data_IF_415996727290
#
_entry.id   IF_415996727290
#
_cell.length_a   1.000
_cell.length_b   1.000
_cell.length_c   1.000
_cell.angle_alpha   90.00
_cell.angle_beta   90.00
_cell.angle_gamma   90.00
#
_symmetry.space_group_name_H-M   'P 1'
#
loop_
_entity.id
_entity.type
_entity.pdbx_description
1 polymer ?
#
# COMPACT_ATOMS: atom_id res chain seq x y z
N UNK A 1 -27.86 0.36 -5.37
CA UNK A 1 -27.20 0.12 -6.08
C UNK A 1 -26.64 -1.01 -6.35
N UNK A 2 -26.03 -1.73 -6.84
CA UNK A 2 -25.68 -3.23 -7.42
C UNK A 2 -24.07 -3.13 -6.17
N UNK A 3 -23.83 -4.14 -5.45
CA UNK A 3 -22.77 -4.28 -4.70
C UNK A 3 -21.69 -4.48 -5.51
N UNK A 4 -20.30 -4.37 -5.66
CA UNK A 4 -19.44 -4.32 -6.80
C UNK A 4 -18.96 -6.02 -6.41
N UNK A 5 -18.58 -6.36 -7.08
CA UNK A 5 -18.30 -7.90 -7.57
C UNK A 5 -16.71 -7.63 -7.30
N UNK A 6 -15.62 -8.95 -7.25
CA UNK A 6 -14.06 -9.13 -7.53
C UNK A 6 -14.13 -9.16 -9.17
N UNK A 7 -15.20 -9.50 -9.91
CA UNK A 7 -15.22 -9.70 -11.61
C UNK A 7 -15.06 -8.63 -11.76
N UNK A 8 -16.25 -7.45 -11.26
CA UNK A 8 -16.16 -6.07 -11.59
C UNK A 8 -14.51 -5.27 -11.66
N UNK A 9 -13.72 -5.53 -10.57
CA UNK A 9 -12.65 -5.07 -10.39
C UNK A 9 -11.42 -5.74 -11.43
N UNK A 10 -11.97 -7.03 -12.29
CA UNK A 10 -11.16 -7.67 -12.80
C UNK A 10 -11.03 -7.09 -14.25
N UNK A 11 -12.33 -7.41 -14.57
CA UNK A 11 -12.79 -6.37 -15.96
C UNK A 11 -12.26 -4.96 -16.41
N UNK A 12 -12.09 -4.49 -15.49
CA UNK A 12 -11.61 -3.22 -15.76
C UNK A 12 -9.69 -3.35 -15.83
N UNK A 13 -9.30 -4.12 -14.82
CA UNK A 13 -7.34 -4.06 -14.21
C UNK A 13 -7.17 -5.52 -16.32
N UNK A 14 -8.07 -6.04 -16.61
CA UNK A 14 -7.74 -6.91 -17.81
C UNK A 14 -7.44 -6.14 -19.06
N UNK A 15 -7.79 -4.83 -19.02
CA UNK A 15 -7.60 -4.06 -20.36
C UNK A 15 -6.13 -3.40 -20.33
N UNK A 16 -5.40 -3.55 -19.06
CA UNK A 16 -3.95 -2.54 -18.83
C UNK A 16 -2.85 -3.40 -19.49
N UNK A 17 -2.75 -4.96 -19.07
CA UNK A 17 -1.59 -5.52 -19.66
C UNK A 17 -0.97 -5.05 -21.23
N UNK A 18 -1.82 -5.42 -22.19
CA UNK A 18 -1.23 -4.45 -23.49
C UNK A 18 -0.62 -3.46 -23.65
N UNK A 19 -1.24 -2.40 -22.86
CA UNK A 19 -1.20 -0.90 -22.78
C UNK A 19 0.36 -1.23 -22.06
N UNK A 20 0.69 -1.79 -20.57
CA UNK A 20 1.79 -1.81 -19.84
C UNK A 20 3.30 -2.37 -20.85
N UNK A 21 2.89 -3.12 -21.82
CA UNK A 21 4.02 -4.19 -22.68
C UNK A 21 4.78 -2.56 -23.20
N UNK A 22 3.97 -1.38 -23.33
CA UNK A 22 5.14 -0.10 -24.29
C UNK A 22 6.09 -0.11 -23.19
N UNK A 23 6.06 0.13 -21.91
CA UNK A 23 6.93 0.39 -20.82
C UNK A 23 7.58 -0.63 -20.12
N UNK A 24 7.70 -1.70 -21.14
CA UNK A 24 8.51 -2.70 -20.00
C UNK A 24 9.91 -2.72 -21.29
N UNK A 25 10.60 -3.11 -20.41
CA UNK A 25 12.18 -3.69 -20.81
C UNK A 25 12.69 -4.45 -20.10
N UNK A 26 13.69 -5.69 -20.87
CA UNK A 26 14.51 -6.83 -20.12
C UNK A 26 15.17 -6.07 -19.79
N UNK A 27 16.29 -6.34 -18.45
CA UNK A 27 17.34 -6.11 -17.99
C UNK A 27 18.29 -6.77 -19.01
N UNK A 28 19.78 -5.86 -19.27
CA UNK A 28 20.17 -5.96 -20.56
C UNK A 28 21.35 -7.29 -20.45
N UNK A 29 21.96 -6.82 -18.35
CA UNK A 29 22.76 -7.96 -18.11
C UNK A 29 22.18 -9.30 -17.65
N UNK A 30 20.54 -8.81 -17.12
CA UNK A 30 20.08 -10.52 -16.78
C UNK A 30 18.66 -11.01 -17.20
N UNK A 31 18.88 -11.54 -18.47
CA UNK A 31 17.13 -11.56 -19.03
C UNK A 31 16.18 -12.45 -18.26
N UNK A 32 16.18 -12.93 -16.92
CA UNK A 32 15.47 -13.25 -15.99
C UNK A 32 14.84 -12.11 -15.46
N UNK A 33 15.46 -10.86 -15.05
CA UNK A 33 14.99 -9.65 -13.98
C UNK A 33 14.11 -8.86 -15.82
N UNK A 34 13.38 -8.37 -15.60
CA UNK A 34 12.69 -6.74 -16.67
C UNK A 34 12.28 -6.13 -15.64
N UNK A 35 11.46 -4.87 -15.90
CA UNK A 35 10.99 -4.14 -15.25
C UNK A 35 10.19 -3.33 -15.86
N UNK A 36 9.12 -2.99 -15.63
CA UNK A 36 7.61 -1.79 -16.09
C UNK A 36 8.40 -0.56 -15.71
N UNK A 37 8.41 0.57 -16.38
CA UNK A 37 8.84 1.77 -15.99
C UNK A 37 10.17 2.46 -16.26
N UNK A 38 10.23 3.22 -15.60
CA UNK A 38 12.28 3.65 -15.08
C UNK A 38 12.79 2.84 -14.66
N UNK A 39 12.23 2.15 -14.10
CA UNK A 39 12.92 0.98 -12.92
C UNK A 39 14.60 1.93 -12.02
N UNK A 40 14.55 3.06 -11.96
CA UNK A 40 15.23 3.96 -10.92
C UNK A 40 15.13 3.69 -9.57
N UNK A 41 15.47 4.58 -8.81
CA UNK A 41 15.83 3.77 -7.50
C UNK A 41 14.57 4.91 -6.80
N UNK A 42 14.01 4.78 -5.72
CA UNK A 42 12.48 5.19 -5.23
C UNK A 42 11.57 4.86 -5.47
N UNK A 43 10.81 6.15 -6.71
CA UNK A 43 9.85 5.93 -7.83
C UNK A 43 9.60 4.71 -8.61
N UNK A 44 10.88 4.33 -8.95
CA UNK A 44 11.15 3.97 -10.60
C UNK A 44 11.01 2.11 -9.91
N UNK A 45 11.51 1.83 -9.00
CA UNK A 45 11.20 0.65 -8.15
C UNK A 45 9.70 0.49 -7.73
N UNK A 46 9.30 1.52 -7.40
CA UNK A 46 7.92 1.43 -6.77
C UNK A 46 6.92 1.16 -7.79
N UNK A 47 7.49 1.65 -9.33
CA UNK A 47 6.20 1.79 -10.21
C UNK A 47 6.01 0.14 -10.65
N UNK A 48 7.47 -0.65 -10.71
CA UNK A 48 7.38 -1.91 -11.11
C UNK A 48 6.40 -2.89 -9.68
N UNK A 49 6.25 -2.39 -8.52
CA UNK A 49 5.93 -3.67 -7.48
C UNK A 49 4.83 -2.75 -7.40
N UNK A 50 3.85 -2.03 -8.53
CA UNK A 50 2.68 -1.64 -8.51
C UNK A 50 2.05 -2.73 -9.72
N UNK A 51 2.93 -2.65 -10.59
CA UNK A 51 2.91 -3.46 -11.58
C UNK A 51 2.79 -4.87 -11.39
N UNK A 52 3.42 -5.26 -10.77
CA UNK A 52 4.04 -6.85 -10.42
C UNK A 52 2.62 -7.10 -9.64
N UNK A 53 2.09 -6.45 -8.77
CA UNK A 53 1.26 -6.60 -7.80
C UNK A 53 -0.45 -7.03 -9.15
N UNK A 54 -0.54 -6.07 -10.40
CA UNK A 54 -1.26 -6.11 -11.02
C UNK A 54 -1.61 -7.10 -12.16
N UNK A 55 -0.35 -7.53 -12.33
CA UNK A 55 -0.01 -8.71 -13.39
C UNK A 55 0.09 -10.04 -12.72
N UNK A 56 0.62 -10.26 -11.03
CA UNK A 56 0.27 -11.43 -10.24
C UNK A 56 -1.15 -11.91 -10.66
N UNK A 57 -2.50 -10.60 -10.16
CA UNK A 57 -3.79 -11.05 -9.90
C UNK A 57 -3.78 -11.33 -10.81
N UNK A 58 -3.73 -10.97 -12.32
CA UNK A 58 -4.81 -11.42 -13.20
C UNK A 58 -3.83 -12.67 -13.92
N UNK A 59 -2.67 -12.57 -13.63
CA UNK A 59 -2.23 -13.71 -14.03
C UNK A 59 -3.01 -15.47 -13.23
N UNK A 60 -3.36 -15.10 -11.83
CA UNK A 60 -3.39 -16.27 -10.74
C UNK A 60 -4.90 -16.55 -10.84
N UNK A 61 -5.68 -15.85 -11.58
CA UNK A 61 -7.43 -15.28 -11.23
C UNK A 61 -8.21 -16.12 -12.43
N UNK A 62 -8.74 -17.30 -11.80
CA UNK A 62 -8.92 -18.48 -12.89
C UNK A 62 -9.97 -17.72 -13.72
N UNK A 63 -10.68 -16.83 -13.77
CA UNK A 63 -11.73 -15.69 -14.62
C UNK A 63 -10.85 -14.85 -15.65
N UNK A 64 -9.42 -15.24 -15.66
CA UNK A 64 -8.82 -14.06 -16.28
C UNK A 64 -9.35 -14.31 -17.95
N UNK A 65 -9.91 -13.39 -18.84
CA UNK A 65 -10.01 -12.86 -20.35
C UNK A 65 -8.75 -12.23 -20.64
N UNK A 66 -8.08 -13.52 -21.39
CA UNK A 66 -6.85 -13.30 -22.12
C UNK A 66 -6.82 -12.51 -23.49
N UNK A 67 -8.00 -12.48 -23.63
CA UNK A 67 -8.90 -12.15 -25.38
C UNK A 67 -8.69 -10.14 -24.86
N UNK A 68 -8.90 -10.03 -23.76
CA UNK A 68 -9.41 -8.68 -23.08
C UNK A 68 -8.47 -8.09 -22.79
N UNK A 69 -6.87 -9.21 -22.17
CA UNK A 69 -6.14 -8.59 -21.82
C UNK A 69 -4.83 -8.40 -23.13
N UNK A 70 -4.84 -8.70 -24.14
CA UNK A 70 -4.17 -8.96 -25.32
C UNK A 70 -2.76 -9.45 -24.86
N UNK A 71 -2.81 -10.56 -24.03
CA UNK A 71 -1.45 -11.40 -23.89
C UNK A 71 -1.86 -12.39 -23.47
N UNK A 72 -1.40 -13.65 -23.09
CA UNK A 72 -1.83 -15.09 -22.56
C UNK A 72 -1.55 -15.03 -21.15
N UNK A 73 -2.13 -15.63 -19.97
CA UNK A 73 -1.69 -15.84 -18.79
C UNK A 73 -0.50 -15.95 -18.59
N UNK A 74 0.08 -17.11 -19.40
CA UNK A 74 1.59 -17.29 -19.18
C UNK A 74 2.38 -15.87 -19.33
N UNK A 75 2.41 -15.27 -20.14
CA UNK A 75 3.33 -14.02 -20.34
C UNK A 75 2.98 -12.99 -19.65
N UNK A 76 1.68 -12.92 -18.68
CA UNK A 76 1.27 -11.97 -17.89
C UNK A 76 2.58 -12.45 -16.33
N UNK A 77 2.02 -14.40 -16.46
CA UNK A 77 2.74 -14.54 -15.31
C UNK A 77 4.50 -14.29 -15.42
N UNK A 78 4.67 -14.69 -16.28
CA UNK A 78 6.25 -14.20 -16.95
C UNK A 78 6.37 -12.93 -16.14
N UNK A 79 5.83 -12.03 -16.38
CA UNK A 79 5.96 -10.31 -16.57
C UNK A 79 5.91 -10.59 -14.60
N UNK A 80 5.17 -10.63 -14.08
CA UNK A 80 5.02 -11.05 -12.94
C UNK A 80 6.12 -11.09 -12.20
N UNK A 81 7.18 -12.34 -12.43
CA UNK A 81 7.76 -13.05 -11.75
C UNK A 81 9.02 -12.35 -12.27
N UNK A 82 9.22 -11.92 -13.29
CA UNK A 82 10.56 -11.29 -13.62
C UNK A 82 10.45 -9.82 -13.09
N UNK A 83 9.26 -9.28 -12.76
CA UNK A 83 9.15 -7.76 -12.19
C UNK A 83 9.64 -7.96 -10.23
N UNK A 84 9.25 -9.18 -10.46
CA UNK A 84 9.43 -9.74 -8.63
C UNK A 84 11.09 -9.84 -8.06
N UNK A 85 11.61 -10.56 -8.99
CA UNK A 85 13.12 -10.92 -9.11
C UNK A 85 13.82 -9.59 -9.68
N UNK A 86 13.84 -8.81 -10.43
CA UNK A 86 13.91 -7.16 -10.69
C UNK A 86 14.00 -6.54 -9.18
N UNK A 87 13.25 -6.17 -8.63
CA UNK A 87 13.06 -6.01 -7.28
C UNK A 87 13.40 -6.38 -6.15
N UNK A 88 13.78 -8.10 -6.20
CA UNK A 88 14.41 -8.31 -4.88
C UNK A 88 16.18 -8.38 -5.54
N UNK A 89 16.52 -8.24 -7.24
CA UNK A 89 17.46 -8.13 -6.97
C UNK A 89 18.40 -6.86 -6.92
N UNK A 90 17.33 -5.86 -7.59
CA UNK A 90 17.88 -4.56 -6.89
C UNK A 90 17.97 -3.86 -5.54
N UNK A 91 17.43 -4.56 -4.69
CA UNK A 91 17.45 -4.25 -3.10
C UNK A 91 18.94 -3.65 -3.04
N UNK A 92 18.88 -3.38 -2.07
CA UNK A 92 20.51 -3.20 -1.22
C UNK A 92 21.07 -4.19 -0.21
N UNK A 93 20.29 -5.21 -0.24
CA UNK A 93 20.44 -6.77 0.13
C UNK A 93 20.52 -7.86 -1.22
N UNK A 94 20.38 -7.32 -2.39
CA UNK A 94 20.18 -8.28 -3.48
C UNK A 94 21.89 -8.12 -4.16
N UNK A 95 21.88 -8.69 -5.37
CA UNK A 95 22.98 -9.11 -6.29
C UNK A 95 23.00 -7.93 -7.63
N UNK A 96 22.17 -7.11 -7.89
CA UNK A 96 22.10 -6.35 -9.00
C UNK A 96 21.91 -4.93 -8.76
N UNK A 97 21.11 -4.21 -9.54
CA UNK A 97 21.70 -2.49 -9.60
C UNK A 97 20.03 -1.90 -10.30
N UNK A 98 19.64 -1.19 -9.90
CA UNK A 98 18.47 -0.57 -10.45
C UNK A 98 19.23 0.22 -11.71
N UNK A 99 17.92 1.00 -12.81
CA UNK A 99 18.40 1.48 -14.04
C UNK A 99 19.64 2.67 -13.92
N UNK A 100 19.25 3.51 -12.30
CA UNK A 100 20.26 4.06 -12.52
C UNK A 100 21.47 3.60 -11.95
N UNK A 101 22.05 2.56 -11.82
CA UNK A 101 23.15 1.89 -11.35
C UNK A 101 23.06 2.03 -9.92
N UNK A 102 22.46 2.87 -9.17
CA UNK A 102 22.04 2.51 -7.38
C UNK A 102 21.58 1.31 -7.11
N UNK A 103 21.04 0.86 -5.79
CA UNK A 103 20.35 -0.13 -4.87
C UNK A 103 19.27 0.26 -4.15
N UNK A 104 18.17 -0.21 -4.49
CA UNK A 104 16.69 0.25 -3.13
C UNK A 104 17.11 -0.21 -2.26
N UNK A 105 16.35 0.86 -1.19
CA UNK A 105 16.04 0.07 -0.15
C UNK A 105 16.39 1.04 1.38
N UNK A 106 16.08 0.95 2.19
CA UNK A 106 16.09 1.62 3.55
C UNK A 106 15.87 2.63 3.43
N UNK A 107 14.99 3.64 2.67
CA UNK A 107 14.31 4.99 2.54
C UNK A 107 12.78 4.80 2.88
N UNK A 108 12.63 5.97 3.04
CA UNK A 108 11.59 6.50 4.06
C UNK A 108 10.10 6.08 3.35
N UNK A 109 10.51 5.67 1.92
CA UNK A 109 8.93 5.29 1.39
C UNK A 109 9.19 3.72 0.76
N UNK A 110 10.19 3.12 1.44
CA UNK A 110 10.83 1.44 0.91
C UNK A 110 9.21 0.62 0.92
N UNK A 111 8.74 0.48 2.61
CA UNK A 111 7.79 0.13 3.40
C UNK A 111 6.74 0.42 2.18
N UNK A 112 6.16 1.41 2.27
CA UNK A 112 4.93 1.74 1.14
C UNK A 112 4.73 0.93 -0.18
N UNK A 113 5.97 1.07 -0.87
CA UNK A 113 6.14 0.19 -2.08
C UNK A 113 5.87 -1.39 -2.12
N UNK A 114 6.73 -2.06 -0.96
CA UNK A 114 6.59 -3.42 -0.38
C UNK A 114 5.33 -3.69 -0.31
N UNK A 115 4.62 -3.12 0.62
CA UNK A 115 3.18 -3.24 1.36
C UNK A 115 2.14 -3.40 0.24
N UNK A 116 2.25 -2.41 -1.03
CA UNK A 116 1.18 -2.53 -2.01
C UNK A 116 1.53 -3.69 -2.89
N UNK A 117 2.44 -3.85 -3.06
CA UNK A 117 3.38 -5.37 -3.78
C UNK A 117 2.68 -6.65 -3.51
N UNK A 118 2.55 -6.71 -2.16
CA UNK A 118 2.62 -8.17 -1.67
C UNK A 118 1.23 -8.61 -1.47
N UNK A 119 -0.08 -8.20 -1.89
CA UNK A 119 -1.04 -9.45 -2.36
C UNK A 119 -0.65 -10.17 -3.73
N UNK A 120 0.22 -9.43 -4.45
CA UNK A 120 1.03 -9.90 -5.75
C UNK A 120 1.86 -11.09 -5.28
N UNK A 121 2.41 -10.91 -4.45
CA UNK A 121 3.68 -11.69 -4.01
C UNK A 121 2.60 -13.00 -3.56
N UNK A 122 1.54 -12.71 -2.41
CA UNK A 122 0.70 -13.46 -1.53
C UNK A 122 0.22 -14.63 -3.01
N UNK A 123 -0.43 -14.20 -4.04
CA UNK A 123 -1.13 -14.34 -5.02
C UNK A 123 0.01 -15.50 -6.22
N UNK A 124 1.09 -15.13 -6.49
CA UNK A 124 2.37 -16.16 -6.78
C UNK A 124 2.47 -17.54 -6.08
N UNK A 125 2.20 -17.38 -4.91
CA UNK A 125 3.14 -18.00 -4.13
C UNK A 125 3.14 -19.45 -4.30
N UNK A 126 2.34 -20.04 -4.97
CA UNK A 126 2.39 -21.56 -5.86
C UNK A 126 3.57 -21.50 -7.12
N UNK A 127 3.78 -20.72 -7.70
CA UNK A 127 4.81 -19.79 -8.70
C UNK A 127 6.23 -19.90 -8.31
N UNK A 128 6.42 -19.34 -7.11
CA UNK A 128 7.97 -18.72 -6.72
C UNK A 128 8.77 -20.27 -6.20
N UNK A 129 10.10 -19.82 -6.61
CA UNK A 129 10.91 -20.83 -6.20
C UNK A 129 11.62 -20.45 -5.15
N UNK A 130 12.58 -21.17 -4.56
CA UNK A 130 12.98 -21.48 -3.56
C UNK A 130 14.31 -20.26 -3.58
N UNK A 131 14.54 -19.86 -4.60
CA UNK A 131 15.50 -18.45 -4.64
C UNK A 131 14.35 -17.74 -4.86
N UNK A 132 13.26 -17.71 -4.93
CA UNK A 132 12.68 -16.23 -5.05
C UNK A 132 12.31 -16.39 -3.50
N UNK A 133 11.86 -17.01 -3.00
CA UNK A 133 11.23 -17.00 -1.52
C UNK A 133 12.46 -16.89 -0.61
N UNK A 134 13.72 -17.13 -0.45
CA UNK A 134 14.82 -16.71 -0.04
C UNK A 134 15.52 -15.23 -0.37
N UNK A 135 15.27 -14.73 -1.64
CA UNK A 135 15.31 -13.15 -2.08
C UNK A 135 14.23 -12.36 -1.35
N UNK A 136 12.81 -12.71 -0.87
CA UNK A 136 11.98 -12.40 -0.63
C UNK A 136 12.59 -12.00 0.76
N UNK A 137 12.56 -13.08 1.87
CA UNK A 137 13.30 -13.47 2.85
C UNK A 137 14.19 -12.11 3.17
N UNK A 138 15.40 -12.50 2.36
CA UNK A 138 16.33 -11.57 2.61
C UNK A 138 15.60 -9.92 2.42
N UNK A 139 15.07 -9.64 1.58
CA UNK A 139 14.71 -8.45 1.40
C UNK A 139 13.83 -7.54 2.52
N UNK A 140 12.46 -8.45 3.24
CA UNK A 140 12.13 -8.23 4.37
C UNK A 140 12.75 -8.10 5.20
N UNK A 141 13.54 -8.66 5.71
CA UNK A 141 14.19 -8.74 7.28
C UNK A 141 15.04 -7.63 7.21
N UNK A 142 16.00 -7.74 5.45
CA UNK A 142 16.40 -6.22 5.87
C UNK A 142 15.72 -5.35 5.92
N UNK A 143 15.04 -4.87 5.33
CA UNK A 143 14.13 -3.83 5.74
C UNK A 143 13.64 -3.57 7.08
N UNK A 144 13.23 -4.43 7.37
CA UNK A 144 12.58 -4.38 8.79
C UNK A 144 13.90 -3.97 10.21
N UNK A 145 15.06 -4.73 9.63
CA UNK A 145 16.03 -4.73 10.35
C UNK A 145 16.73 -2.82 10.33
N UNK A 146 16.45 -1.88 9.47
CA UNK A 146 16.33 -0.86 9.07
C UNK A 146 15.56 0.17 9.65
N UNK A 147 14.25 -0.51 9.62
CA UNK A 147 13.57 -0.12 10.39
C UNK A 147 13.62 0.39 12.18
N UNK A 148 14.20 -0.79 12.85
CA UNK A 148 14.63 -0.96 14.23
C UNK A 148 15.39 0.68 14.19
N UNK A 149 15.97 1.07 13.73
CA UNK A 149 17.18 2.55 13.63
C UNK A 149 16.04 3.80 13.37
N UNK A 150 14.97 3.33 12.55
CA UNK A 150 14.17 4.68 12.14
C UNK A 150 13.71 5.43 13.33
N UNK A 151 13.67 6.84 13.31
CA UNK A 151 12.99 7.47 14.44
C UNK A 151 11.24 7.16 14.36
N UNK A 152 10.07 7.17 14.99
CA UNK A 152 8.90 7.25 15.00
C UNK A 152 8.72 8.90 15.48
N UNK A 153 8.32 9.62 14.60
CA UNK A 153 7.97 10.62 14.77
C UNK A 153 6.29 10.96 15.08
N UNK A 154 6.24 12.12 15.59
CA UNK A 154 4.81 12.92 15.90
C UNK A 154 4.02 14.10 16.74
N UNK A 155 4.13 15.26 15.19
CA UNK A 155 3.42 16.64 15.68
C UNK A 155 2.13 17.12 14.94
N UNK A 156 1.98 18.11 15.30
CA UNK A 156 0.08 18.16 14.96
C UNK A 156 0.44 18.88 13.63
N UNK A 157 1.43 20.18 13.64
CA UNK A 157 1.59 20.83 12.52
C UNK A 157 2.43 20.59 11.29
N UNK A 158 2.41 20.54 10.23
CA UNK A 158 3.27 20.34 9.10
C UNK A 158 4.38 21.07 9.49
N UNK A 159 4.82 22.32 9.34
CA UNK A 159 5.78 22.93 9.36
C UNK A 159 6.51 22.60 10.81
N UNK A 160 6.14 22.11 11.63
CA UNK A 160 6.80 21.51 12.80
C UNK A 160 7.90 20.19 12.57
N UNK A 161 7.51 19.77 11.21
CA UNK A 161 8.76 18.87 10.59
C UNK A 161 7.87 17.36 10.59
N UNK A 162 7.68 16.75 11.64
CA UNK A 162 7.56 15.64 12.06
C UNK A 162 5.99 14.95 12.28
N UNK A 163 5.52 15.29 11.76
CA UNK A 163 3.84 15.26 11.00
C UNK A 163 4.09 13.81 9.74
N UNK A 164 3.73 12.26 10.64
CA UNK A 164 4.18 11.49 9.68
C UNK A 164 3.45 10.56 9.83
N UNK A 165 2.19 11.05 9.85
CA UNK A 165 1.12 9.62 9.94
C UNK A 165 0.95 8.27 8.98
N UNK A 166 0.71 8.55 8.00
CA UNK A 166 0.94 7.54 6.94
C UNK A 166 2.51 6.53 6.50
N UNK A 167 3.65 7.75 6.95
CA UNK A 167 4.67 7.07 6.78
C UNK A 167 5.07 6.04 8.18
N UNK A 168 4.21 6.69 9.56
CA UNK A 168 4.09 5.49 10.56
C UNK A 168 3.73 4.65 10.51
N UNK A 169 2.26 4.50 9.69
CA UNK A 169 1.68 3.16 9.32
C UNK A 169 1.95 2.28 8.34
N UNK A 170 2.93 2.84 7.35
CA UNK A 170 3.40 1.87 6.47
C UNK A 170 4.54 0.61 7.10
N UNK A 171 5.47 1.72 7.78
CA UNK A 171 6.30 1.11 8.24
C UNK A 171 5.87 0.02 9.61
N UNK A 172 5.20 0.51 10.19
CA UNK A 172 4.61 -0.20 11.55
C UNK A 172 3.85 -1.65 10.70
N UNK A 173 3.11 -1.39 9.57
CA UNK A 173 2.53 -2.33 8.80
C UNK A 173 3.64 -3.99 8.48
N UNK A 174 4.46 -3.15 7.64
CA UNK A 174 5.96 -3.91 6.73
C UNK A 174 6.31 -5.01 8.26
N UNK A 175 6.84 -3.95 9.42
CA UNK A 175 7.63 -5.04 11.14
C UNK A 175 6.26 -6.14 10.76
N UNK A 176 5.08 -5.95 11.04
CA UNK A 176 4.41 -6.47 12.03
C UNK A 176 3.81 -7.76 11.09
N UNK A 177 4.04 -7.43 9.55
CA UNK A 177 4.08 -8.68 8.55
C UNK A 177 5.17 -9.27 8.52
N UNK A 178 6.13 -8.34 8.24
CA UNK A 178 7.47 -9.48 8.58
C UNK A 178 7.26 -10.67 9.96
N UNK A 179 6.86 -10.35 10.87
CA UNK A 179 6.37 -11.19 12.04
C UNK A 179 6.10 -11.87 11.64
N UNK A 180 5.13 -11.43 11.05
CA UNK A 180 4.00 -13.16 10.98
C UNK A 180 4.53 -13.62 10.02
N UNK A 181 5.02 -13.11 8.70
CA UNK A 181 5.89 -13.94 7.77
C UNK A 181 7.13 -14.99 8.23
N UNK A 182 7.83 -14.76 9.39
CA UNK A 182 9.30 -15.35 9.45
C UNK A 182 9.02 -15.40 11.36
N UNK A 183 8.12 -15.79 11.82
CA UNK A 183 7.71 -16.28 13.41
C UNK A 183 8.77 -16.75 14.45
N UNK A 184 9.97 -17.02 13.61
CA UNK A 184 11.18 -18.22 14.15
C UNK A 184 12.26 -17.11 13.99
N UNK A 185 12.35 -16.10 13.70
CA UNK A 185 13.47 -14.74 13.85
C UNK A 185 13.71 -14.78 15.40
N UNK A 186 14.52 -14.61 15.71
CA UNK A 186 15.42 -14.20 16.99
C UNK A 186 14.92 -12.68 17.21
N UNK A 187 14.45 -11.60 16.51
CA UNK A 187 14.15 -10.11 16.15
C UNK A 187 12.57 -10.21 16.43
N UNK A 188 12.05 -10.81 15.85
CA UNK A 188 10.47 -10.70 16.09
C UNK A 188 9.90 -10.19 16.99
N UNK A 189 10.23 -10.29 18.58
CA UNK A 189 9.96 -9.53 19.72
C UNK A 189 10.36 -8.04 19.37
N UNK A 190 11.75 -7.43 18.96
CA UNK A 190 12.34 -6.29 18.51
C UNK A 190 11.18 -5.45 17.01
N UNK A 191 11.21 -6.62 16.32
CA UNK A 191 10.72 -5.70 15.41
C UNK A 191 8.89 -5.54 16.04
N UNK A 192 8.09 -6.25 16.33
CA UNK A 192 6.74 -6.41 16.76
C UNK A 192 6.60 -5.05 17.94
N UNK A 193 7.67 -4.89 18.66
CA UNK A 193 7.70 -3.67 19.68
C UNK A 193 7.61 -2.39 18.95
N UNK A 194 8.32 -2.52 18.36
CA UNK A 194 8.40 -1.41 16.80
C UNK A 194 7.46 -1.27 16.32
N UNK A 195 6.77 -2.22 15.54
CA UNK A 195 5.47 -2.07 14.48
C UNK A 195 4.63 -1.53 15.66
N UNK A 196 4.28 -1.77 16.80
CA UNK A 196 3.18 -1.06 17.74
C UNK A 196 3.66 0.39 17.64
N UNK A 197 4.82 0.62 18.46
CA UNK A 197 5.40 1.48 18.47
C UNK A 197 5.28 2.50 17.38
N UNK A 198 5.09 2.61 15.96
CA UNK A 198 4.74 2.66 14.81
C UNK A 198 3.35 2.96 14.15
N UNK A 199 2.55 1.91 14.25
CA UNK A 199 1.33 2.18 14.38
C UNK A 199 0.56 2.94 15.40
N UNK A 200 0.83 3.09 16.65
CA UNK A 200 0.07 3.87 17.81
C UNK A 200 0.12 5.26 17.40
N UNK A 201 1.39 5.75 16.82
CA UNK A 201 1.55 6.92 16.66
C UNK A 201 1.22 7.35 15.17
N UNK A 202 0.36 6.24 14.00
CA UNK A 202 0.02 6.62 12.73
C UNK A 202 -1.21 8.03 12.86
N UNK A 203 -2.25 7.84 13.26
CA UNK A 203 -3.27 8.13 13.76
C UNK A 203 -3.17 8.48 15.24
N UNK A 204 -2.51 9.32 15.85
CA UNK A 204 -1.94 9.69 17.26
C UNK A 204 -2.54 11.04 17.39
N UNK A 205 -3.53 11.27 18.45
CA UNK A 205 -3.71 12.82 18.76
C UNK A 205 -3.51 13.18 20.06
N UNK A 206 -3.92 14.41 20.94
CA UNK A 206 -3.12 14.66 21.71
C UNK A 206 -3.32 14.13 23.18
N UNK A 207 -4.79 14.05 23.24
CA UNK A 207 -5.33 13.13 24.13
C UNK A 207 -4.33 11.82 24.90
N UNK A 208 -3.87 10.58 23.51
CA UNK A 208 -3.49 9.20 23.80
C UNK A 208 -2.07 9.84 24.88
N UNK A 209 -1.42 10.51 25.38
CA UNK A 209 -0.41 10.92 26.02
C UNK A 209 -1.00 10.98 27.79
N UNK A 210 -2.32 10.91 28.04
CA UNK A 210 -3.10 10.40 29.22
C UNK A 210 -3.70 9.37 29.00
N UNK A 211 -3.82 8.87 28.09
CA UNK A 211 -4.57 7.73 27.85
C UNK A 211 -4.22 6.39 28.79
N UNK A 212 -4.95 5.95 29.73
CA UNK A 212 -4.57 4.27 30.19
C UNK A 212 -5.08 3.04 29.83
N UNK A 213 -5.60 3.09 28.88
CA UNK A 213 -6.12 1.64 28.40
C UNK A 213 -5.23 1.14 27.37
N UNK A 214 -5.11 -0.31 27.88
CA UNK A 214 -3.81 -1.34 27.91
C UNK A 214 -3.96 -1.59 25.93
N UNK A 215 -2.86 -1.05 25.66
CA UNK A 215 -2.51 -1.94 23.90
C UNK A 215 -1.28 -2.28 23.87
N UNK A 216 -0.90 -3.96 23.52
CA UNK A 216 -0.23 -4.09 23.22
C UNK A 216 0.49 -4.46 24.95
N UNK A 217 -0.04 -4.79 25.63
CA UNK A 217 0.08 -4.88 27.26
C UNK A 217 1.02 -3.72 27.62
N UNK A 218 0.85 -2.19 27.25
CA UNK A 218 0.76 -1.28 27.82
C UNK A 218 0.29 -0.33 27.60
N UNK A 219 -0.19 0.45 28.61
CA UNK A 219 -0.96 2.10 28.54
C UNK A 219 -0.63 2.32 27.08
N UNK A 220 -1.77 2.94 26.50
CA UNK A 220 -1.69 4.04 25.06
C UNK A 220 -0.49 5.40 25.46
N UNK A 221 -0.79 5.88 26.43
CA UNK A 221 0.52 7.07 26.80
C UNK A 221 1.64 6.47 26.94
N UNK A 222 2.18 5.36 26.79
CA UNK A 222 3.48 5.00 26.95
C UNK A 222 3.91 4.48 25.39
N UNK A 223 3.15 4.28 24.26
CA UNK A 223 3.68 3.99 23.24
C UNK A 223 3.47 5.27 22.56
N UNK A 224 2.77 6.50 23.08
CA UNK A 224 2.68 7.95 22.65
C UNK A 224 3.78 8.96 22.57
N UNK A 225 4.27 8.72 21.28
CA UNK A 225 5.27 9.56 20.88
C UNK A 225 4.83 11.37 20.68
N UNK A 226 4.08 11.45 20.13
CA UNK A 226 3.48 13.00 19.64
C UNK A 226 2.09 12.79 18.67
N UNK A 227 1.41 14.00 18.45
CA UNK A 227 0.06 14.03 18.19
C UNK A 227 0.34 14.09 16.72
N UNK A 228 -0.31 12.94 15.57
CA UNK A 228 -0.02 13.32 14.30
C UNK A 228 -1.13 14.36 13.78
N UNK A 229 -2.04 14.37 14.66
CA UNK A 229 -3.61 14.46 14.46
C UNK A 229 -4.41 15.84 15.35
N UNK A 230 -5.29 16.93 14.94
CA UNK A 230 -5.53 17.38 15.85
C UNK A 230 -6.53 16.58 16.77
N UNK A 231 -7.30 16.56 17.45
CA UNK A 231 -8.06 15.71 18.42
C UNK A 231 -9.74 15.73 18.08
N UNK A 232 -9.83 16.22 16.72
CA UNK A 232 -10.57 15.87 15.73
C UNK A 232 -10.39 15.36 14.60
N UNK A 233 -9.37 14.48 14.62
CA UNK A 233 -9.05 14.06 13.28
C UNK A 233 -8.98 14.63 11.37
N UNK A 234 -8.58 15.89 11.88
CA UNK A 234 -8.03 16.68 11.07
C UNK A 234 -6.71 16.78 10.95
N UNK A 235 -5.70 16.76 9.99
CA UNK A 235 -4.99 15.90 9.45
C UNK A 235 -3.47 17.25 8.80
N UNK A 236 -3.34 18.16 9.37
CA UNK A 236 -2.60 19.28 8.50
C UNK A 236 -1.02 18.37 8.08
N UNK A 237 -1.50 18.06 7.03
CA UNK A 237 -0.04 17.59 6.16
C UNK A 237 0.58 18.31 5.17
N UNK A 238 2.18 18.74 4.83
CA UNK A 238 1.84 19.52 4.07
C UNK A 238 1.01 21.31 3.94
N UNK A 239 1.11 21.91 5.32
CA UNK A 239 0.35 22.54 5.50
C UNK A 239 -0.85 23.07 4.90
N UNK A 240 -1.77 22.12 5.10
CA UNK A 240 -3.39 22.29 4.73
C UNK A 240 -3.89 21.14 4.85
N UNK A 241 -5.68 21.54 5.33
CA UNK A 241 -5.90 19.65 5.17
C UNK A 241 -6.02 18.85 4.43
N UNK A 242 -5.19 17.84 4.61
CA UNK A 242 -4.76 16.92 3.61
C UNK A 242 -5.97 15.66 3.76
N UNK A 243 -6.81 15.57 3.04
CA UNK A 243 -7.73 14.74 2.73
C UNK A 243 -7.59 13.49 2.20
N UNK A 244 -6.39 13.59 1.14
CA UNK A 244 -5.49 12.29 0.23
C UNK A 244 -4.44 11.80 1.47
N UNK A 245 -3.96 12.36 2.50
CA UNK A 245 -3.07 11.93 3.15
C UNK A 245 -4.06 10.72 4.63
N UNK A 246 -4.87 11.44 4.97
CA UNK A 246 -6.01 10.76 5.62
C UNK A 246 -6.42 9.75 5.07
N UNK A 247 -6.73 9.52 4.02
CA UNK A 247 -6.83 8.23 3.20
C UNK A 247 -6.01 7.41 3.74
N UNK A 248 -4.70 7.78 2.97
CA UNK A 248 -3.51 6.93 2.49
C UNK A 248 -3.18 5.69 4.05
N UNK A 249 -3.95 7.09 4.54
CA UNK A 249 -3.39 6.11 6.39
C UNK A 249 -4.03 4.99 6.22
N UNK A 250 -5.46 5.37 6.17
CA UNK A 250 -6.42 4.20 6.38
C UNK A 250 -6.62 3.12 4.97
N UNK A 251 -5.90 3.59 4.01
CA UNK A 251 -5.46 2.53 2.83
C UNK A 251 -4.29 1.34 3.26
N UNK A 252 -3.06 2.15 3.90
CA UNK A 252 -2.18 1.19 4.62
C UNK A 252 -2.73 0.23 5.82
N UNK A 253 -3.91 0.80 6.52
CA UNK A 253 -4.08 -0.42 7.54
C UNK A 253 -4.84 -1.39 6.43
N UNK A 254 -6.11 -0.99 5.57
CA UNK A 254 -6.62 -2.01 4.63
C UNK A 254 -5.32 -2.82 4.31
N UNK A 255 -4.49 -2.93 3.68
CA UNK A 255 -3.17 -3.88 2.83
C UNK A 255 -2.99 -5.39 4.26
N UNK A 256 -2.12 -4.28 5.36
CA UNK A 256 -2.39 -5.68 6.42
C UNK A 256 -3.33 -6.08 7.00
N UNK A 257 -4.58 -5.66 7.37
CA UNK A 257 -6.03 -6.10 7.53
C UNK A 257 -6.29 -6.64 6.80
N UNK A 258 -6.24 -6.96 5.00
CA UNK A 258 -6.53 -8.00 4.62
C UNK A 258 -5.28 -9.18 4.22
N UNK A 259 -4.35 -8.70 4.66
CA UNK A 259 -3.20 -9.66 4.24
C UNK A 259 -3.20 -10.85 5.57
N UNK A 260 -3.96 -10.18 7.27
CA UNK A 260 -4.29 -11.01 8.04
C UNK A 260 -5.04 -11.42 7.69
N UNK A 261 -6.46 -11.46 7.29
CA UNK A 261 -7.44 -11.74 7.02
C UNK A 261 -7.06 -13.18 6.30
N UNK A 262 -6.38 -13.14 5.28
CA UNK A 262 -6.11 -14.12 3.99
C UNK A 262 -5.61 -15.47 4.83
N UNK A 263 -4.70 -15.14 5.37
CA UNK A 263 -3.66 -15.75 6.40
C UNK A 263 -4.54 -16.43 7.76
N UNK A 264 -5.26 -15.57 7.90
CA UNK A 264 -5.61 -15.99 9.55
C UNK A 264 -4.73 -15.92 10.35
N UNK A 265 -4.23 -14.95 10.53
CA UNK A 265 -3.01 -13.97 10.90
C UNK A 265 -4.30 -13.21 11.91
N UNK A 266 -3.59 -13.39 13.60
CA UNK A 266 -4.54 -12.23 14.22
C UNK A 266 -3.75 -10.86 14.08
N UNK A 267 -4.34 -9.88 13.43
CA UNK A 267 -4.15 -8.07 13.49
C UNK A 267 -3.24 -7.88 14.86
N UNK A 268 -1.99 -6.61 14.69
CA UNK A 268 -1.35 -6.70 15.38
C UNK A 268 -2.30 -5.58 16.50
N UNK A 269 -2.56 -5.66 17.75
CA UNK A 269 -3.69 -4.77 18.34
C UNK A 269 -4.01 -3.64 18.26
N UNK A 270 -2.37 -3.27 17.85
CA UNK A 270 -2.26 -1.49 17.66
C UNK A 270 -2.68 -1.33 15.87
N UNK A 271 -3.16 -2.05 15.00
CA UNK A 271 -3.32 -1.87 13.71
C UNK A 271 -4.72 -0.84 13.28
N UNK A 272 -5.86 -1.01 14.00
CA UNK A 272 -6.93 -0.42 14.04
C UNK A 272 -6.40 0.89 14.92
N UNK A 273 -5.94 1.89 15.93
CA UNK A 273 -5.94 2.41 16.63
C UNK A 273 -6.90 3.85 15.99
N UNK A 274 -7.39 4.56 16.39
CA UNK A 274 -8.39 5.34 15.97
C UNK A 274 -8.56 5.52 14.33
N UNK A 275 -8.46 4.41 13.79
CA UNK A 275 -8.83 4.38 12.39
C UNK A 275 -11.01 4.22 12.25
N UNK A 276 -11.52 3.65 13.64
CA UNK A 276 -12.93 4.10 13.11
C UNK A 276 -12.98 5.68 13.13
N UNK A 277 -12.58 6.06 14.21
CA UNK A 277 -12.79 7.76 14.24
C UNK A 277 -12.29 9.04 13.21
N UNK A 278 -10.81 8.69 12.67
CA UNK A 278 -10.64 8.81 11.89
C UNK A 278 -11.29 8.87 10.10
N UNK A 279 -12.09 7.72 10.15
CA UNK A 279 -13.10 7.18 9.23
C UNK A 279 -14.35 7.94 9.44
N UNK A 280 -14.42 8.23 10.52
CA UNK A 280 -16.25 8.95 11.02
C UNK A 280 -15.88 10.66 10.58
N UNK A 281 -14.79 11.18 10.11
CA UNK A 281 -14.59 12.48 9.79
C UNK A 281 -14.45 11.95 8.44
N UNK A 282 -13.70 11.20 7.56
CA UNK A 282 -13.00 11.00 6.19
C UNK A 282 -14.26 10.81 5.59
N UNK A 283 -15.04 10.23 5.90
CA UNK A 283 -16.52 9.88 4.95
C UNK A 283 -17.42 10.84 4.52
N UNK A 284 -16.91 12.16 5.36
CA UNK A 284 -17.74 13.40 5.35
C UNK A 284 -17.07 14.33 4.50
N UNK A 285 -15.64 13.57 4.11
CA UNK A 285 -15.16 14.26 3.06
C UNK A 285 -15.08 13.77 1.73
N UNK A 286 -16.10 13.00 1.28
CA UNK A 286 -16.15 11.89 -0.44
C UNK A 286 -17.55 12.94 -0.62
N UNK A 287 -17.24 12.55 -2.36
CA UNK A 287 -18.54 13.09 -2.80
C UNK A 287 -18.80 11.68 -3.36
N UNK A 288 -20.47 12.07 -3.37
CA UNK A 288 -21.14 10.24 -3.65
C UNK A 288 -20.73 9.42 -4.42
N UNK A 289 -19.79 10.01 -5.66
CA UNK A 289 -19.41 9.06 -6.54
C UNK A 289 -18.08 8.87 -6.11
N UNK A 290 -17.39 9.04 -5.02
CA UNK A 290 -15.85 8.48 -4.70
C UNK A 290 -14.91 9.66 -4.73
N UNK A 291 -15.01 10.68 -5.20
CA UNK A 291 -13.91 11.53 -5.16
C UNK A 291 -14.05 12.26 -3.75
N UNK A 292 -12.09 12.35 -3.58
CA UNK A 292 -11.89 13.16 -2.28
C UNK A 292 -12.40 14.47 -2.33
N UNK A 293 -13.02 14.97 -1.68
CA UNK A 293 -13.59 16.45 -1.11
C UNK A 293 -12.38 17.23 -0.72
N UNK A 294 -11.54 17.58 -1.99
CA UNK A 294 -10.35 18.43 -1.67
C UNK A 294 -10.51 19.46 -0.90
N UNK A 295 -11.10 20.11 0.33
CA UNK A 295 -10.89 21.53 0.47
C UNK A 295 -9.86 22.15 0.85
N UNK A 296 -8.91 21.65 1.65
CA UNK A 296 -7.58 21.95 2.10
C UNK A 296 -6.63 22.00 0.42
N UNK A 297 -6.78 21.46 -0.59
CA UNK A 297 -6.06 21.55 -1.52
C UNK A 297 -5.65 20.48 -1.75
N UNK A 298 -4.28 20.13 -2.52
CA UNK A 298 -3.56 18.95 -3.17
C UNK A 298 -2.02 19.33 -3.14
N UNK A 299 -1.30 18.64 -2.68
CA UNK A 299 0.16 18.52 -3.26
C UNK A 299 0.49 17.98 -4.16
N UNK A 300 -0.37 17.02 -4.82
CA UNK A 300 -0.28 15.98 -5.67
C UNK A 300 -1.43 16.41 -7.20
N UNK A 301 -1.19 15.69 -8.24
CA UNK A 301 -2.14 16.08 -9.25
C UNK A 301 -3.37 15.58 -9.06
N UNK A 302 -4.47 16.21 -9.14
CA UNK A 302 -6.25 16.42 -8.86
C UNK A 302 -6.35 14.88 -9.10
N UNK A 303 -7.10 14.52 -8.07
CA UNK A 303 -7.60 12.80 -8.31
C UNK A 303 -6.54 11.75 -8.97
N UNK A 304 -5.67 12.02 -8.93
CA UNK A 304 -4.48 11.27 -9.24
C UNK A 304 -4.02 10.48 -7.96
N UNK A 305 -2.72 10.70 -7.19
CA UNK A 305 -1.83 9.91 -6.13
C UNK A 305 -2.69 9.75 -4.88
N UNK A 306 -3.38 10.20 -4.51
CA UNK A 306 -4.49 10.00 -3.13
C UNK A 306 -5.56 9.79 -3.34
N UNK A 307 -6.34 9.79 -4.38
CA UNK A 307 -7.51 8.95 -4.89
C UNK A 307 -7.46 7.86 -5.14
N UNK A 308 -6.21 7.23 -5.80
CA UNK A 308 -5.44 5.78 -5.98
C UNK A 308 -5.82 4.61 -5.09
N UNK A 309 -6.12 5.72 -3.44
CA UNK A 309 -5.74 4.90 -2.33
C UNK A 309 -7.06 4.51 -1.51
N UNK A 310 -8.35 5.28 -2.02
CA UNK A 310 -9.27 5.19 -1.69
C UNK A 310 -9.73 3.40 -1.58
N UNK A 311 -10.05 3.21 -2.82
CA UNK A 311 -10.81 1.66 -2.82
C UNK A 311 -10.49 0.98 -1.85
N UNK A 312 -8.90 0.61 -1.40
CA UNK A 312 -8.56 -0.48 -0.33
C UNK A 312 -9.20 0.10 1.01
N UNK A 313 -9.63 1.12 1.30
CA UNK A 313 -9.81 2.15 2.63
C UNK A 313 -11.42 2.14 2.50
N UNK A 314 -12.00 1.38 1.51
CA UNK A 314 -13.55 1.27 1.09
C UNK A 314 -14.42 -0.15 1.59
N UNK A 315 -12.39 -0.33 1.01
CA UNK A 315 -13.00 -2.18 1.15
C UNK A 315 -13.21 -2.38 2.60
N UNK A 316 -12.08 -1.87 3.73
CA UNK A 316 -11.58 -2.11 4.38
C UNK A 316 -13.00 -1.62 5.71
N UNK A 317 -13.26 -0.24 5.23
CA UNK A 317 -14.09 0.28 6.19
C UNK A 317 -15.84 -0.56 6.33
N UNK A 318 -15.85 -0.93 4.78
CA UNK A 318 -17.29 -2.15 4.42
C UNK A 318 -17.10 -3.25 5.63
N UNK A 319 -15.75 -3.70 5.48
CA UNK A 319 -15.50 -5.22 5.79
C UNK A 319 -15.30 -5.45 7.65
N UNK A 320 -14.45 -4.34 7.87
CA UNK A 320 -14.02 -3.99 9.43
C UNK A 320 -14.92 -3.35 9.90
N UNK A 321 -15.59 -2.54 9.87
CA UNK A 321 -16.39 -1.21 10.45
C UNK A 321 -17.97 -1.56 10.22
N UNK A 322 -18.24 -2.24 9.55
CA UNK A 322 -19.38 -2.36 9.08
C UNK A 322 -20.16 -1.34 8.33
N UNK A 323 -19.83 -0.46 7.14
CA UNK A 323 -19.90 0.82 7.63
C UNK A 323 -20.81 0.47 5.85
N UNK A 324 -22.03 0.37 5.82
CA UNK A 324 -22.72 0.37 4.50
C UNK A 324 -22.78 1.55 3.72
N UNK A 325 -21.97 2.58 4.02
CA UNK A 325 -21.44 3.47 3.05
C UNK A 325 -20.43 3.79 2.27
N UNK A 326 -19.66 2.70 2.84
CA UNK A 326 -18.27 2.15 2.05
C UNK A 326 -18.77 2.13 0.99
N UNK A 327 -19.99 0.80 1.03
CA UNK A 327 -20.34 0.09 -0.09
C UNK A 327 -20.87 0.55 -1.44
N UNK A 328 -21.16 1.69 -0.83
CA UNK A 328 -21.99 2.60 -2.04
C UNK A 328 -21.08 3.56 -2.47
N UNK A 329 -19.69 3.89 -1.93
CA UNK A 329 -18.77 4.68 -2.03
C UNK A 329 -18.15 3.93 -3.17
N UNK A 330 -18.11 3.01 -2.76
CA UNK A 330 -17.01 1.39 -3.27
C UNK A 330 -17.55 1.36 -5.02
N UNK A 331 -18.66 1.08 -5.44
CA UNK A 331 -19.31 1.38 -6.43
C UNK A 331 -19.04 2.82 -7.60
N UNK A 332 -19.27 3.43 -6.82
CA UNK A 332 -19.07 4.86 -7.48
C UNK A 332 -17.51 5.10 -8.23
N UNK A 333 -16.62 4.76 -6.74
CA UNK A 333 -15.42 4.86 -6.90
C UNK A 333 -14.67 4.16 -8.46
N UNK A 334 -15.29 2.77 -8.26
CA UNK A 334 -14.70 1.46 -9.12
C UNK A 334 -15.42 2.39 -10.43
N UNK A 335 -16.72 2.79 -10.31
CA UNK A 335 -17.57 3.62 -12.35
C UNK A 335 -16.34 4.76 -12.52
N UNK A 336 -15.90 5.16 -11.56
CA UNK A 336 -15.17 6.36 -12.40
C UNK A 336 -13.79 5.87 -12.84
N UNK A 337 -13.26 5.30 -12.19
CA UNK A 337 -12.19 4.21 -12.57
C UNK A 337 -12.62 3.24 -14.65
N UNK A 338 -13.76 2.84 -14.43
CA UNK A 338 -14.32 2.04 -15.18
C UNK A 338 -14.44 3.20 -16.84
N UNK A 339 -14.57 4.60 -16.06
CA UNK A 339 -15.22 5.56 -17.28
C UNK A 339 -14.06 6.17 -17.52
N UNK A 340 -12.99 6.55 -17.03
CA UNK A 340 -11.52 6.75 -17.25
C UNK A 340 -10.66 5.74 -17.84
N UNK A 341 -11.23 4.36 -17.97
CA UNK A 341 -10.14 3.84 -18.69
C UNK A 341 -10.74 3.82 -19.96
N UNK A 342 -11.92 3.23 -20.34
CA UNK A 342 -13.07 3.25 -21.19
C UNK A 342 -12.96 5.14 -21.83
N UNK A 343 -12.45 5.78 -21.79
CA UNK A 343 -12.11 7.37 -21.97
C UNK A 343 -11.13 7.56 -22.38
N UNK A 344 -10.03 6.49 -22.39
CA UNK A 344 -8.80 6.52 -22.62
C UNK A 344 -8.38 5.66 -23.90
N UNK A 345 -9.05 4.52 -24.16
CA UNK A 345 -9.60 3.53 -25.37
C UNK A 345 -8.40 2.70 -25.22
N UNK A 346 -7.25 2.92 -24.90
CA UNK A 346 -6.38 2.06 -25.10
C UNK A 346 -6.06 1.24 -23.74
N UNK A 347 -6.43 1.14 -22.67
CA UNK A 347 -6.37 0.08 -21.54
C UNK A 347 -5.75 1.33 -20.27
N UNK A 348 -5.21 2.33 -21.17
CA UNK A 348 -4.10 3.08 -19.79
C UNK A 348 -5.40 3.68 -18.79
N UNK A 349 -4.95 4.33 -17.46
CA UNK A 349 -5.82 5.23 -16.62
C UNK A 349 -5.47 6.64 -16.98
N UNK A 350 -6.35 7.57 -16.21
CA UNK A 350 -5.91 9.04 -16.31
C UNK A 350 -5.84 9.66 -17.33
N UNK A 351 -6.60 9.11 -18.43
CA UNK A 351 -6.10 10.23 -19.70
C UNK A 351 -7.49 11.18 -19.67
N UNK A 352 -8.66 11.01 -19.08
CA UNK A 352 -9.50 12.38 -18.83
C UNK A 352 -9.68 12.19 -17.16
N UNK A 353 -9.58 13.15 -17.03
CA UNK A 353 -9.75 12.98 -15.08
C UNK A 353 -10.19 14.72 -15.43
N UNK A 354 -11.19 15.00 -15.72
CA UNK A 354 -11.96 16.11 -14.94
C UNK A 354 -13.61 15.96 -15.88
#
# INVERSE_FOLDING_TARGET
>A
MVTPSHLDYLRILERWPAYAERFWWNDPARPDLGCFGSGYNSWGVQTNQKYLGAMAVLATHPELDEAAAGCSREAILDRALRALRYSLATHVSGDHHCSDGTRWGHAWISALGIERMMHGVEALEEHLTDLDLAGLRRMLISEADALLAMEVQGTKWARDGGNKPESNIWNGAILARVCRMYPDDARVPDWMEKAHRFLMNGISIAADALDEREVAGRPIREWHVGPNFFDHYALDHHGYLNVGYMVICLSNIAFLHFACATHGWAPPESLHHHAADLWGLLKRLLFADGRLLRIGGDSRQRYCYCQDYLLPTLLYCAHYLDDAHATELEAGALDLIRQEQAASGDGSFHSRRL
#
